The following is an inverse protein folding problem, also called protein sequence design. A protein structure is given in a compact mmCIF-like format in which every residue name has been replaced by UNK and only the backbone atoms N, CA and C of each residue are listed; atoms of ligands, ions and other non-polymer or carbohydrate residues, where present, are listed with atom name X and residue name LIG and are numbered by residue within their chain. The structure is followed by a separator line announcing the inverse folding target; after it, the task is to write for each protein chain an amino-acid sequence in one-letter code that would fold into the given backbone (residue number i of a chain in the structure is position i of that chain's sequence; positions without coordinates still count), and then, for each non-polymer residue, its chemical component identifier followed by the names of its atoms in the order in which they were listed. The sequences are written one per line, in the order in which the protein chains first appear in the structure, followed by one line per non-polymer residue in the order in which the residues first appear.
data_IF_844816594480
#
_entry.id   IF_844816594480
#
_cell.length_a   1.000
_cell.length_b   1.000
_cell.length_c   1.000
_cell.angle_alpha   90.00
_cell.angle_beta   90.00
_cell.angle_gamma   90.00
#
_symmetry.space_group_name_H-M   'P 1'
#
loop_
_entity.id
_entity.type
_entity.pdbx_description
1 polymer ?
#
# COMPACT_ATOMS: atom_id res chain seq x y z
N UNK A 1 -79.40 -2.06 33.23
CA UNK A 1 -78.51 -3.32 33.32
C UNK A 1 -77.67 -1.86 32.38
N UNK A 2 -75.99 -1.93 33.35
CA UNK A 2 -75.10 -0.84 32.37
C UNK A 2 -73.65 -2.51 32.38
N UNK A 3 -73.46 -2.13 31.45
CA UNK A 3 -71.92 -2.90 31.28
C UNK A 3 -71.31 -1.95 31.15
N UNK A 4 -70.50 -2.30 32.44
CA UNK A 4 -68.78 -1.76 32.40
C UNK A 4 -68.16 -2.64 31.31
N UNK A 5 -67.14 -1.53 30.48
CA UNK A 5 -66.02 -1.93 30.28
C UNK A 5 -64.48 -2.12 30.87
N UNK A 6 -64.41 -3.22 31.17
CA UNK A 6 -62.50 -3.20 31.39
C UNK A 6 -62.13 -3.65 30.31
N UNK A 7 -60.78 -2.46 30.24
CA UNK A 7 -59.44 -2.16 29.73
C UNK A 7 -58.58 -2.63 30.20
N UNK A 8 -57.86 -3.63 29.66
CA UNK A 8 -56.77 -4.59 29.74
C UNK A 8 -55.69 -3.86 29.17
N UNK A 9 -54.69 -3.31 30.04
CA UNK A 9 -53.52 -2.89 29.75
C UNK A 9 -52.52 -3.48 29.52
N UNK A 10 -52.15 -4.27 28.02
CA UNK A 10 -50.55 -5.52 27.97
C UNK A 10 -49.31 -4.48 28.05
N UNK A 11 -48.55 -4.64 29.12
CA UNK A 11 -47.50 -3.93 29.11
C UNK A 11 -46.90 -4.72 28.77
N UNK A 12 -45.77 -4.01 27.47
CA UNK A 12 -44.85 -5.18 26.61
C UNK A 12 -43.58 -5.06 27.50
N UNK A 13 -42.94 -6.11 28.00
CA UNK A 13 -41.71 -5.97 28.54
C UNK A 13 -40.40 -6.42 27.65
N UNK A 14 -40.08 -4.71 26.91
CA UNK A 14 -38.90 -5.06 25.85
C UNK A 14 -37.51 -5.15 26.47
N UNK A 15 -37.32 -6.73 26.35
CA UNK A 15 -36.21 -7.43 26.95
C UNK A 15 -34.69 -7.31 25.47
N UNK A 16 -33.86 -6.19 25.79
CA UNK A 16 -32.87 -5.74 25.47
C UNK A 16 -32.05 -7.23 25.63
N UNK A 17 -31.35 -8.31 24.24
CA UNK A 17 -30.96 -9.19 24.17
C UNK A 17 -29.60 -8.37 23.56
N UNK A 18 -28.71 -8.05 24.26
CA UNK A 18 -27.40 -7.54 23.60
C UNK A 18 -26.54 -8.87 23.09
N UNK A 19 -26.52 -9.02 22.23
CA UNK A 19 -26.26 -9.35 21.13
C UNK A 19 -24.41 -9.27 21.26
N UNK A 20 -23.87 -9.80 21.92
CA UNK A 20 -21.98 -10.14 21.75
C UNK A 20 -22.12 -10.43 20.29
N UNK A 21 -21.27 -9.59 19.51
CA UNK A 21 -21.30 -10.12 18.16
C UNK A 21 -19.47 -11.01 18.54
N UNK A 22 -19.86 -12.52 18.47
CA UNK A 22 -18.66 -13.28 18.86
C UNK A 22 -17.87 -12.74 17.37
N UNK A 23 -17.00 -12.42 17.65
CA UNK A 23 -15.29 -12.20 17.00
C UNK A 23 -15.07 -13.31 16.53
N UNK A 24 -15.21 -13.93 15.39
CA UNK A 24 -15.33 -14.95 14.33
C UNK A 24 -13.95 -15.39 14.36
N UNK A 25 -13.01 -16.17 15.22
CA UNK A 25 -11.69 -16.50 15.36
C UNK A 25 -11.34 -16.94 13.52
N UNK A 26 -9.82 -16.30 13.24
CA UNK A 26 -9.66 -16.82 12.04
C UNK A 26 -9.07 -18.43 12.73
N UNK A 27 -9.33 -19.15 11.64
CA UNK A 27 -8.34 -20.42 11.63
C UNK A 27 -7.20 -20.32 10.98
N UNK A 28 -6.09 -21.04 11.39
CA UNK A 28 -4.48 -20.94 10.70
C UNK A 28 -4.26 -22.48 10.31
N UNK A 29 -3.61 -22.87 8.93
CA UNK A 29 -3.50 -23.93 8.77
C UNK A 29 -2.23 -23.80 8.78
N UNK A 30 -1.39 -24.51 8.89
CA UNK A 30 -0.45 -25.06 8.72
C UNK A 30 0.25 -26.36 7.98
N UNK A 31 0.73 -26.05 6.76
CA UNK A 31 1.05 -27.49 5.71
C UNK A 31 2.64 -27.71 6.03
N UNK A 32 2.84 -28.49 6.24
CA UNK A 32 4.66 -28.88 6.25
C UNK A 32 4.86 -29.86 5.56
N UNK A 33 5.53 -29.27 4.43
CA UNK A 33 6.55 -29.89 3.64
C UNK A 33 7.63 -30.77 3.80
N UNK A 34 7.68 -31.88 3.85
CA UNK A 34 8.88 -32.38 4.66
C UNK A 34 9.84 -33.50 3.21
N UNK A 35 10.96 -32.90 3.52
CA UNK A 35 12.14 -33.43 2.94
C UNK A 35 12.28 -35.29 3.09
N UNK A 36 12.04 -35.73 2.71
CA UNK A 36 12.81 -37.24 2.87
C UNK A 36 13.10 -37.85 1.25
N UNK A 37 14.03 -36.94 0.56
CA UNK A 37 14.24 -37.60 -0.20
C UNK A 37 16.08 -38.20 0.17
N UNK A 38 16.68 -39.12 -1.16
CA UNK A 38 17.97 -39.39 0.13
C UNK A 38 19.26 -38.64 0.12
N UNK A 39 18.84 -37.28 0.23
CA UNK A 39 19.90 -36.77 0.77
C UNK A 39 20.09 -36.57 2.16
N UNK A 40 18.99 -36.55 2.79
CA UNK A 40 18.63 -35.82 3.69
C UNK A 40 19.09 -37.44 5.24
N UNK A 41 19.82 -38.37 4.24
CA UNK A 41 20.81 -39.50 4.65
C UNK A 41 21.98 -38.81 5.00
N UNK A 42 22.61 -37.92 4.84
CA UNK A 42 23.78 -37.05 4.57
C UNK A 42 24.12 -36.78 6.70
N UNK A 43 24.91 -36.89 7.07
CA UNK A 43 25.35 -36.59 8.49
C UNK A 43 25.45 -35.11 8.19
N UNK A 44 25.02 -35.20 9.87
CA UNK A 44 25.19 -33.46 9.89
C UNK A 44 24.99 -33.55 11.74
N UNK A 45 26.24 -32.51 12.27
CA UNK A 45 26.12 -32.34 13.61
C UNK A 45 26.47 -33.94 14.42
N UNK A 46 26.76 -34.90 13.94
CA UNK A 46 26.76 -36.00 14.83
C UNK A 46 25.53 -36.98 14.87
N UNK A 47 24.56 -36.88 13.59
CA UNK A 47 23.80 -37.76 13.48
C UNK A 47 23.15 -37.37 11.87
N UNK A 48 22.13 -38.14 11.52
CA UNK A 48 21.54 -37.75 10.47
C UNK A 48 21.06 -37.07 10.04
N UNK A 49 20.61 -35.53 9.04
CA UNK A 49 20.18 -34.43 8.75
C UNK A 49 18.82 -35.10 8.86
N UNK A 50 18.05 -36.13 8.69
CA UNK A 50 16.78 -36.87 8.89
C UNK A 50 16.58 -36.95 10.07
N UNK A 51 17.36 -37.97 11.17
CA UNK A 51 17.02 -37.91 12.57
C UNK A 51 17.29 -36.26 13.36
N UNK A 52 18.08 -35.36 13.31
CA UNK A 52 17.76 -34.04 13.67
C UNK A 52 16.45 -33.24 12.92
N UNK A 53 15.76 -33.48 11.96
CA UNK A 53 14.81 -33.21 11.32
C UNK A 53 13.52 -33.40 12.38
N UNK A 54 13.53 -35.37 11.86
CA UNK A 54 12.94 -35.36 12.81
C UNK A 54 12.43 -35.29 14.28
N UNK A 55 13.63 -35.26 15.58
CA UNK A 55 13.34 -34.67 16.56
C UNK A 55 12.83 -33.22 17.11
N UNK A 56 13.56 -32.45 16.01
CA UNK A 56 13.04 -30.52 16.23
C UNK A 56 11.58 -31.22 15.63
N UNK A 57 11.14 -31.38 14.44
CA UNK A 57 9.73 -31.47 13.70
C UNK A 57 8.51 -32.06 14.99
N UNK A 58 9.26 -33.31 15.86
CA UNK A 58 8.33 -33.91 16.84
C UNK A 58 8.26 -33.20 18.12
N UNK A 59 9.34 -32.24 18.28
CA UNK A 59 9.14 -31.44 19.20
C UNK A 59 7.92 -30.09 19.08
N UNK A 60 8.27 -29.80 17.66
CA UNK A 60 7.41 -28.18 17.41
C UNK A 60 5.89 -29.25 17.14
N UNK A 61 5.84 -29.95 16.79
CA UNK A 61 4.31 -30.53 16.56
C UNK A 61 3.66 -31.22 17.97
N UNK A 62 4.67 -31.07 18.70
CA UNK A 62 4.26 -31.15 20.37
C UNK A 62 3.10 -30.18 20.51
N UNK A 63 4.36 -28.96 20.23
CA UNK A 63 3.89 -27.88 20.94
C UNK A 63 2.42 -27.43 20.26
N UNK A 64 2.37 -27.34 19.14
CA UNK A 64 1.04 -27.63 18.38
C UNK A 64 -0.54 -28.05 18.31
N UNK A 65 -0.42 -29.07 19.09
CA UNK A 65 -1.79 -29.98 19.55
C UNK A 65 -2.49 -29.26 20.54
N UNK A 66 -2.18 -28.40 21.11
CA UNK A 66 -2.92 -27.59 22.30
C UNK A 66 -3.40 -26.16 21.89
N UNK A 67 -2.61 -25.56 20.38
CA UNK A 67 -2.87 -24.33 20.09
C UNK A 67 -4.88 -24.28 19.44
N UNK A 68 -5.73 -23.37 19.48
CA UNK A 68 -6.88 -23.24 19.40
C UNK A 68 -6.69 -23.16 18.17
N UNK A 69 -8.08 -23.23 17.01
CA UNK A 69 -8.37 -23.17 15.54
C UNK A 69 -6.89 -23.08 15.21
N UNK A 70 -6.21 -24.18 15.42
CA UNK A 70 -5.08 -24.75 14.28
C UNK A 70 -5.64 -26.07 13.64
N UNK A 71 -5.42 -26.16 12.39
CA UNK A 71 -5.27 -26.81 11.77
C UNK A 71 -3.97 -27.38 11.25
N UNK A 72 -3.53 -28.87 10.77
CA UNK A 72 -1.73 -28.83 10.43
C UNK A 72 -2.26 -30.16 9.41
N UNK A 73 -1.52 -30.11 8.48
CA UNK A 73 -1.49 -30.92 7.54
C UNK A 73 0.35 -31.58 7.22
N UNK A 74 0.91 -32.18 6.60
CA UNK A 74 1.65 -32.88 6.55
C UNK A 74 1.62 -33.67 5.10
N UNK A 75 2.41 -32.91 4.15
CA UNK A 75 3.06 -33.69 2.76
C UNK A 75 4.76 -34.22 3.02
N UNK A 76 4.28 -35.05 2.46
CA UNK A 76 6.26 -36.00 2.09
C UNK A 76 6.09 -36.06 0.84
N UNK A 77 7.91 -35.64 -0.13
CA UNK A 77 8.26 -36.03 -1.00
C UNK A 77 9.59 -36.41 -0.32
N UNK A 78 9.86 -37.76 -1.49
CA UNK A 78 11.15 -38.81 -1.86
C UNK A 78 11.47 -39.87 -1.00
N UNK A 79 9.94 -39.73 0.09
CA UNK A 79 9.63 -41.29 0.49
C UNK A 79 9.45 -42.53 0.11
N UNK A 80 8.28 -42.50 -1.10
CA UNK A 80 7.66 -43.77 -1.93
C UNK A 80 8.63 -44.40 -2.54
N UNK A 81 9.05 -43.72 -3.40
CA UNK A 81 10.54 -44.44 -4.50
C UNK A 81 11.82 -44.50 -4.68
N UNK A 82 12.84 -45.62 -4.51
CA UNK A 82 14.30 -45.54 -3.94
C UNK A 82 14.32 -44.71 -5.15
N UNK A 83 15.83 -43.79 -5.26
CA UNK A 83 16.38 -43.23 -6.23
C UNK A 83 17.72 -44.34 -6.58
N UNK A 84 16.71 -44.40 -7.87
CA UNK A 84 18.37 -45.48 -8.95
C UNK A 84 18.71 -44.46 -10.02
N UNK A 85 19.63 -45.13 -10.36
CA UNK A 85 21.06 -44.09 -11.45
C UNK A 85 20.06 -43.74 -12.46
N UNK A 86 19.74 -42.68 -13.28
CA UNK A 86 18.88 -42.55 -14.52
C UNK A 86 17.44 -42.75 -14.44
N UNK A 87 17.16 -42.81 -13.14
CA UNK A 87 15.47 -42.75 -12.82
C UNK A 87 15.03 -41.51 -11.60
N UNK A 88 14.74 -40.60 -11.98
CA UNK A 88 14.31 -39.48 -10.89
C UNK A 88 12.58 -39.58 -10.76
N UNK A 89 12.00 -40.10 -9.66
CA UNK A 89 10.63 -39.90 -9.59
C UNK A 89 10.63 -38.46 -9.17
N UNK A 90 9.97 -37.55 -10.05
CA UNK A 90 9.38 -36.30 -10.02
C UNK A 90 8.00 -36.13 -9.19
N UNK A 91 7.19 -36.90 -9.44
CA UNK A 91 6.04 -37.30 -9.00
C UNK A 91 5.87 -37.76 -7.35
N UNK A 92 6.86 -38.13 -7.04
CA UNK A 92 7.29 -38.51 -5.33
C UNK A 92 6.69 -37.78 -4.42
N UNK A 93 5.46 -36.83 -4.27
CA UNK A 93 5.01 -36.19 -2.90
C UNK A 93 3.65 -36.93 -3.25
N UNK A 94 2.90 -36.79 -1.61
CA UNK A 94 1.53 -37.30 -1.04
C UNK A 94 1.47 -36.63 0.35
N UNK A 95 0.25 -36.12 0.29
CA UNK A 95 -0.16 -35.70 1.12
C UNK A 95 -0.62 -36.89 2.37
N UNK A 96 0.34 -36.84 3.37
CA UNK A 96 -0.26 -38.16 4.01
C UNK A 96 -0.99 -37.91 5.21
N UNK A 97 -1.17 -36.69 5.46
CA UNK A 97 -1.95 -35.83 7.07
C UNK A 97 -2.84 -34.67 6.37
N UNK A 98 -3.78 -34.51 5.98
CA UNK A 98 -5.18 -34.17 5.33
C UNK A 98 -4.90 -33.11 6.61
N UNK A 99 -5.18 -32.24 6.85
CA UNK A 99 -5.76 -30.44 7.60
C UNK A 99 -6.99 -31.43 8.68
N UNK A 100 -6.40 -31.44 10.02
CA UNK A 100 -7.54 -31.97 10.52
C UNK A 100 -7.23 -31.34 12.11
N UNK A 101 -7.91 -31.09 13.31
CA UNK A 101 -7.26 -30.82 14.76
C UNK A 101 -6.51 -32.05 14.96
N UNK A 102 -6.25 -33.49 14.85
CA UNK A 102 -5.22 -34.31 15.39
C UNK A 102 -4.70 -33.99 14.16
N UNK A 103 -4.13 -33.41 13.27
CA UNK A 103 -3.09 -33.44 12.23
C UNK A 103 -1.76 -33.04 12.75
N UNK A 104 -1.65 -32.64 14.08
CA UNK A 104 -0.40 -32.51 14.34
C UNK A 104 0.24 -33.67 15.17
N UNK A 105 -0.69 -34.23 15.60
CA UNK A 105 -0.45 -35.78 16.24
C UNK A 105 -0.29 -37.13 15.40
N UNK A 106 -1.03 -37.37 14.13
CA UNK A 106 -0.38 -37.80 12.91
C UNK A 106 0.34 -37.71 11.80
N UNK A 107 1.03 -35.89 11.99
CA UNK A 107 1.99 -35.87 11.28
C UNK A 107 3.04 -36.40 12.08
N UNK A 108 3.63 -36.22 13.27
CA UNK A 108 4.75 -36.66 14.67
C UNK A 108 4.57 -38.23 13.80
N UNK A 109 3.27 -39.03 14.09
CA UNK A 109 3.35 -40.59 13.36
C UNK A 109 4.46 -40.60 12.51
N UNK A 110 4.24 -39.79 11.36
CA UNK A 110 4.60 -40.06 9.67
C UNK A 110 5.89 -39.68 10.05
N UNK A 111 6.46 -39.01 10.74
CA UNK A 111 7.79 -38.11 10.49
C UNK A 111 8.51 -39.08 11.42
N UNK A 112 8.46 -39.47 12.13
CA UNK A 112 9.32 -40.18 13.60
C UNK A 112 9.19 -41.50 12.61
N UNK A 113 9.09 -42.34 11.73
CA UNK A 113 8.95 -43.45 10.91
C UNK A 113 8.96 -43.25 9.12
N UNK A 114 8.77 -42.01 9.09
CA UNK A 114 9.46 -42.27 7.12
C UNK A 114 10.46 -42.13 6.77
N UNK A 115 11.07 -42.93 5.76
CA UNK A 115 12.41 -43.52 5.27
C UNK A 115 13.16 -42.75 4.06
N UNK A 116 14.11 -41.89 4.16
CA UNK A 116 14.65 -41.27 3.34
C UNK A 116 14.96 -42.00 1.78
N UNK A 117 14.81 -41.86 0.78
CA UNK A 117 14.86 -42.75 -0.43
C UNK A 117 14.99 -42.37 -1.48
N UNK A 118 14.07 -41.21 -2.08
CA UNK A 118 14.14 -40.86 -3.83
C UNK A 118 14.62 -39.40 -3.72
N UNK A 119 14.10 -38.88 -4.68
CA UNK A 119 14.48 -37.83 -5.36
C UNK A 119 13.92 -36.44 -4.76
N UNK A 120 14.34 -35.09 -5.23
CA UNK A 120 13.50 -34.32 -4.29
C UNK A 120 12.61 -33.16 -4.75
N UNK A 121 11.58 -33.47 -5.29
CA UNK A 121 10.59 -32.63 -6.08
C UNK A 121 9.83 -31.38 -5.39
N UNK A 122 10.60 -30.18 -5.21
CA UNK A 122 10.05 -29.41 -4.52
C UNK A 122 9.31 -28.41 -5.00
N UNK A 123 8.84 -27.88 -6.41
CA UNK A 123 7.92 -27.54 -7.11
C UNK A 123 6.96 -28.29 -7.43
N UNK A 124 6.82 -29.76 -7.72
CA UNK A 124 6.00 -30.56 -7.90
C UNK A 124 4.83 -30.79 -6.49
N UNK A 125 5.86 -30.49 -5.56
CA UNK A 125 5.15 -30.95 -3.74
C UNK A 125 4.35 -29.43 -3.82
N UNK A 126 4.88 -28.44 -3.77
CA UNK A 126 4.55 -27.23 -3.52
C UNK A 126 3.51 -26.70 -4.76
N UNK A 127 3.14 -27.14 -5.86
CA UNK A 127 1.83 -27.05 -6.88
C UNK A 127 1.18 -27.80 -6.00
N UNK A 128 1.45 -29.23 -6.05
CA UNK A 128 0.35 -30.20 -4.80
C UNK A 128 -0.51 -29.23 -3.75
N UNK A 129 0.32 -29.00 -3.17
CA UNK A 129 0.51 -28.64 -1.81
C UNK A 129 -0.85 -27.25 -2.20
N UNK A 130 -0.41 -26.38 -2.89
CA UNK A 130 -1.82 -25.43 -3.66
C UNK A 130 -3.05 -25.72 -3.55
N UNK A 131 -3.26 -27.24 -3.33
CA UNK A 131 -4.53 -27.86 -3.60
C UNK A 131 -4.74 -28.83 -2.10
N UNK A 132 -4.12 -28.62 -1.51
CA UNK A 132 -4.27 -29.72 0.07
C UNK A 132 -5.59 -28.76 0.74
N UNK A 133 -5.08 -27.59 1.36
CA UNK A 133 -5.86 -26.46 1.12
C UNK A 133 -7.12 -26.72 1.08
N UNK A 134 -8.48 -27.11 2.01
CA UNK A 134 -9.30 -26.54 1.83
C UNK A 134 -9.87 -25.03 1.71
N UNK A 135 -11.10 -25.27 1.30
CA UNK A 135 -11.41 -24.00 0.77
C UNK A 135 -11.94 -23.41 2.16
N UNK A 136 -11.41 -22.05 2.46
CA UNK A 136 -12.20 -21.11 3.43
C UNK A 136 -11.93 -19.21 2.94
N UNK A 137 -13.40 -18.80 3.89
CA UNK A 137 -13.46 -17.92 3.71
C UNK A 137 -12.13 -16.44 4.86
N UNK A 138 -12.00 -17.36 6.10
CA UNK A 138 -11.41 -16.55 6.74
C UNK A 138 -10.04 -17.58 7.99
N UNK A 139 -9.40 -18.21 6.60
CA UNK A 139 -8.14 -18.71 7.07
C UNK A 139 -6.92 -18.53 6.38
N UNK A 140 -6.01 -18.32 7.21
CA UNK A 140 -4.36 -17.91 7.64
C UNK A 140 -3.55 -19.44 6.84
N UNK A 141 -3.52 -19.50 5.70
CA UNK A 141 -2.64 -20.84 4.79
C UNK A 141 -1.41 -20.26 4.64
N UNK A 142 -0.38 -21.64 5.72
CA UNK A 142 0.90 -21.22 5.68
C UNK A 142 1.33 -22.71 4.98
N UNK A 143 2.47 -22.77 4.50
CA UNK A 143 3.34 -23.97 4.26
C UNK A 143 4.54 -23.54 4.68
N UNK A 144 5.34 -24.58 5.48
CA UNK A 144 6.22 -24.58 6.12
C UNK A 144 7.11 -25.90 5.42
N UNK A 145 7.79 -25.20 4.65
CA UNK A 145 8.86 -26.18 3.25
C UNK A 145 10.44 -26.52 4.37
N UNK A 146 10.40 -27.65 4.67
CA UNK A 146 11.55 -28.55 5.24
C UNK A 146 12.15 -29.19 4.47
N UNK A 147 13.20 -28.56 3.91
CA UNK A 147 14.48 -29.57 2.87
C UNK A 147 16.15 -28.98 3.50
N UNK A 148 16.68 -30.03 2.49
CA UNK A 148 18.30 -30.12 2.93
C UNK A 148 19.27 -29.14 1.77
N UNK A 149 17.66 -29.00 0.72
CA UNK A 149 18.25 -29.02 -1.15
C UNK A 149 17.70 -28.27 -1.65
N UNK A 150 18.29 -27.63 -3.12
CA UNK A 150 17.59 -27.08 -4.43
C UNK A 150 16.85 -28.46 -5.52
N UNK A 151 16.00 -28.29 -5.64
CA UNK A 151 15.41 -28.88 -6.92
C UNK A 151 16.53 -29.54 -7.62
N UNK A 152 15.34 -30.43 -7.55
CA UNK A 152 16.82 -31.87 -8.40
C UNK A 152 15.82 -32.33 -9.42
N UNK A 153 14.37 -31.95 -9.67
CA UNK A 153 13.79 -31.92 -11.59
C UNK A 153 13.75 -30.53 -11.97
N UNK A 154 13.18 -30.83 -13.04
CA UNK A 154 13.23 -29.68 -14.43
C UNK A 154 12.11 -28.45 -14.10
N UNK A 155 11.85 -28.67 -12.75
CA UNK A 155 10.17 -27.52 -12.39
C UNK A 155 11.06 -26.25 -12.00
N UNK A 156 10.36 -24.91 -12.08
CA UNK A 156 10.80 -23.73 -11.43
C UNK A 156 9.92 -23.52 -10.18
N UNK A 157 10.38 -23.28 -8.93
CA UNK A 157 9.61 -23.57 -7.65
C UNK A 157 9.35 -22.66 -7.19
N UNK A 158 9.98 -21.72 -7.62
CA UNK A 158 9.77 -20.04 -7.42
C UNK A 158 8.70 -19.69 -8.23
N UNK A 159 8.43 -19.73 -9.70
CA UNK A 159 7.20 -19.40 -10.54
C UNK A 159 5.65 -19.76 -9.56
N UNK A 160 6.15 -21.38 -8.92
CA UNK A 160 4.76 -22.04 -8.26
C UNK A 160 4.75 -21.62 -7.22
N UNK A 161 5.85 -20.97 -6.33
CA UNK A 161 5.67 -20.17 -5.40
C UNK A 161 4.90 -18.63 -5.23
N UNK A 162 5.56 -18.21 -6.20
CA UNK A 162 4.74 -16.77 -6.91
C UNK A 162 3.65 -17.25 -7.27
N UNK A 163 2.27 -18.24 -7.62
CA UNK A 163 1.39 -18.25 -7.86
C UNK A 163 1.00 -18.84 -6.52
N UNK A 164 1.24 -19.32 -5.62
CA UNK A 164 0.94 -19.55 -4.55
C UNK A 164 0.44 -18.35 -3.42
N UNK A 165 1.63 -17.71 -3.48
CA UNK A 165 1.45 -16.06 -2.72
C UNK A 165 0.05 -15.24 -3.67
N UNK A 166 0.04 -15.57 -4.74
CA UNK A 166 -1.18 -14.72 -5.20
C UNK A 166 -2.61 -15.37 -4.86
N UNK A 167 -2.55 -16.64 -4.32
CA UNK A 167 -4.00 -17.38 -4.00
C UNK A 167 -3.91 -16.80 -2.17
N UNK A 168 -2.71 -16.08 -1.91
CA UNK A 168 -2.71 -16.16 -0.51
C UNK A 168 -2.39 -16.95 0.42
N UNK A 169 -1.61 -17.80 -0.13
CA UNK A 169 -0.91 -19.09 0.63
C UNK A 169 0.54 -18.38 0.55
N UNK A 170 0.77 -18.24 2.36
CA UNK A 170 2.24 -17.76 2.65
C UNK A 170 3.17 -18.95 2.47
N UNK A 171 4.83 -19.23 1.94
CA UNK A 171 5.50 -20.07 1.80
C UNK A 171 6.70 -19.87 2.66
N UNK A 172 7.41 -20.24 3.74
CA UNK A 172 8.40 -20.30 4.29
C UNK A 172 9.34 -21.68 4.21
N UNK A 173 10.62 -21.34 3.52
CA UNK A 173 11.39 -22.07 3.55
C UNK A 173 12.22 -22.33 4.47
N UNK A 174 12.44 -23.79 4.89
CA UNK A 174 13.41 -23.59 6.00
C UNK A 174 14.09 -24.78 5.83
N UNK A 175 15.59 -24.33 5.51
CA UNK A 175 16.52 -25.34 5.05
C UNK A 175 17.57 -26.15 6.11
N UNK A 176 18.16 -27.14 5.91
CA UNK A 176 18.67 -28.37 7.03
C UNK A 176 19.98 -28.24 6.02
N UNK A 177 21.43 -27.50 7.36
CA UNK A 177 22.79 -28.37 7.21
C UNK A 177 23.44 -27.73 5.74
N UNK A 178 22.87 -26.87 5.02
CA UNK A 178 23.73 -26.63 4.21
C UNK A 178 24.83 -25.81 4.49
N UNK A 179 25.19 -25.03 5.73
CA UNK A 179 26.44 -24.45 5.99
C UNK A 179 26.25 -23.45 5.07
N UNK A 180 27.30 -22.37 4.63
CA UNK A 180 27.91 -20.85 4.52
C UNK A 180 27.56 -20.57 2.89
N UNK A 181 26.66 -21.91 2.19
CA UNK A 181 26.88 -21.73 0.86
C UNK A 181 25.61 -20.87 -0.02
N UNK A 182 26.30 -19.33 0.17
CA UNK A 182 25.47 -18.25 -0.51
C UNK A 182 24.43 -18.88 -1.33
N UNK A 183 24.67 -19.56 -2.26
CA UNK A 183 23.99 -20.19 -3.71
C UNK A 183 23.08 -20.94 -3.39
N UNK A 184 22.81 -21.70 -2.55
CA UNK A 184 22.00 -22.74 -2.68
C UNK A 184 20.67 -21.54 -1.87
N UNK A 185 21.24 -20.68 -1.00
CA UNK A 185 20.46 -19.57 -0.13
C UNK A 185 19.40 -18.73 -1.00
N UNK A 186 20.40 -18.26 -2.26
CA UNK A 186 20.00 -17.59 -3.13
C UNK A 186 18.75 -17.99 -4.20
N UNK A 187 18.72 -19.32 -4.61
CA UNK A 187 17.75 -20.25 -5.24
C UNK A 187 16.34 -20.50 -4.59
N UNK A 188 16.44 -20.16 -2.72
CA UNK A 188 15.39 -20.43 -2.61
C UNK A 188 14.67 -19.13 -1.86
N UNK A 189 15.47 -17.69 -2.25
CA UNK A 189 14.98 -16.71 -1.51
C UNK A 189 13.92 -16.24 -2.51
N UNK A 190 13.03 -16.61 -3.62
CA UNK A 190 12.52 -16.62 -4.69
C UNK A 190 11.18 -17.32 -3.85
N UNK A 191 11.65 -18.87 -3.24
CA UNK A 191 9.86 -18.68 -2.79
C UNK A 191 9.43 -18.10 -1.57
N UNK A 192 10.08 -17.89 -0.91
CA UNK A 192 10.01 -17.46 0.79
C UNK A 192 10.96 -16.29 1.74
N UNK A 193 11.29 -15.82 2.69
CA UNK A 193 12.26 -15.99 3.58
C UNK A 193 13.03 -16.86 3.61
N UNK A 194 14.14 -17.63 3.36
CA UNK A 194 15.16 -18.64 3.92
C UNK A 194 15.35 -18.56 5.37
N UNK A 195 15.54 -19.43 6.14
CA UNK A 195 16.00 -19.47 7.22
C UNK A 195 16.67 -20.40 7.19
N UNK A 196 18.21 -20.44 7.48
CA UNK A 196 19.23 -21.46 7.58
C UNK A 196 19.42 -21.66 9.35
N UNK A 197 19.34 -23.06 9.49
CA UNK A 197 19.77 -23.86 10.60
C UNK A 197 20.97 -24.39 11.23
N UNK A 198 21.72 -23.64 11.42
CA UNK A 198 23.25 -23.93 11.07
C UNK A 198 23.59 -24.88 12.87
N UNK A 199 22.76 -25.11 13.26
CA UNK A 199 22.37 -25.95 14.24
C UNK A 199 20.92 -26.57 14.96
N UNK A 200 21.57 -27.82 15.81
CA UNK A 200 19.68 -28.33 15.65
C UNK A 200 19.28 -27.35 16.81
N UNK A 201 19.93 -26.45 17.92
CA UNK A 201 19.61 -25.58 18.68
C UNK A 201 18.48 -24.10 17.70
N UNK A 202 19.31 -24.15 16.28
CA UNK A 202 19.06 -23.23 15.47
C UNK A 202 17.90 -23.26 15.00
N UNK A 203 17.89 -24.62 14.36
CA UNK A 203 16.59 -25.07 13.77
C UNK A 203 15.38 -24.94 14.51
N UNK A 204 15.61 -25.43 15.79
CA UNK A 204 14.20 -25.72 16.92
C UNK A 204 14.02 -24.18 17.33
N UNK A 205 15.07 -23.13 17.46
CA UNK A 205 14.44 -21.93 17.73
C UNK A 205 13.94 -21.19 16.43
N UNK A 206 14.22 -21.54 15.30
CA UNK A 206 13.97 -20.47 13.87
C UNK A 206 12.45 -21.10 13.50
N UNK A 207 12.66 -22.41 13.76
CA UNK A 207 11.17 -23.30 13.70
C UNK A 207 9.72 -22.91 14.58
N UNK A 208 9.93 -22.53 15.61
CA UNK A 208 9.09 -21.89 16.82
C UNK A 208 9.14 -20.91 16.10
N UNK A 209 9.93 -19.74 15.79
CA UNK A 209 9.20 -18.63 15.50
C UNK A 209 8.33 -18.31 14.34
N UNK A 210 9.19 -19.32 13.25
CA UNK A 210 8.02 -19.20 12.27
C UNK A 210 6.65 -19.77 12.31
N UNK A 211 6.43 -20.85 13.39
CA UNK A 211 5.25 -20.84 13.88
C UNK A 211 4.44 -20.26 14.59
N UNK A 212 5.14 -19.97 15.33
CA UNK A 212 4.76 -18.60 16.14
C UNK A 212 4.52 -17.70 15.11
N UNK A 213 4.70 -16.81 14.40
CA UNK A 213 4.13 -15.60 13.08
C UNK A 213 3.26 -16.53 12.38
N UNK A 214 3.20 -17.52 11.93
CA UNK A 214 1.54 -18.26 11.75
C UNK A 214 0.64 -18.10 12.54
N UNK A 215 0.94 -18.31 13.75
CA UNK A 215 -0.28 -18.14 14.57
C UNK A 215 -0.33 -16.95 15.31
N UNK A 216 0.62 -16.03 15.51
CA UNK A 216 0.19 -14.89 16.03
C UNK A 216 0.37 -13.48 14.84
N UNK A 217 -0.16 -12.40 14.86
CA UNK A 217 0.04 -11.12 14.50
C UNK A 217 0.91 -10.61 15.54
N UNK A 218 1.71 -9.62 15.32
CA UNK A 218 2.43 -8.84 15.69
C UNK A 218 1.99 -7.49 16.22
N UNK A 219 2.30 -6.31 17.16
CA UNK A 219 1.90 -5.37 17.02
C UNK A 219 2.92 -3.96 16.20
N UNK A 220 2.48 -3.37 16.09
CA UNK A 220 3.63 -2.21 15.60
C UNK A 220 3.56 -1.17 15.30
N UNK A 221 3.99 0.14 15.68
CA UNK A 221 3.71 1.19 15.57
C UNK A 221 4.19 1.95 13.97
N UNK A 222 3.76 3.24 13.51
CA UNK A 222 4.23 3.58 12.36
C UNK A 222 4.58 4.82 12.46
N UNK A 223 5.97 5.75 13.11
CA UNK A 223 6.10 6.81 13.27
C UNK A 223 6.22 7.11 11.75
N UNK A 224 5.48 8.24 11.46
CA UNK A 224 5.71 9.06 10.46
C UNK A 224 6.37 10.82 11.19
N UNK A 225 7.46 10.87 11.10
CA UNK A 225 8.63 11.81 11.30
C UNK A 225 8.57 13.10 11.02
N UNK A 226 8.88 14.33 11.54
CA UNK A 226 9.38 15.72 10.92
C UNK A 226 10.44 16.04 10.86
N UNK A 227 10.81 17.06 10.46
CA UNK A 227 12.18 17.63 9.96
C UNK A 227 12.98 17.49 11.40
N UNK A 228 12.70 17.49 12.59
CA UNK A 228 13.52 16.51 13.37
C UNK A 228 13.41 15.17 13.75
N UNK A 229 12.98 14.59 13.24
CA UNK A 229 13.05 13.21 13.21
C UNK A 229 12.32 12.79 14.54
N UNK A 230 10.99 13.62 15.06
CA UNK A 230 9.96 13.52 15.55
C UNK A 230 8.93 12.75 15.17
N UNK A 231 8.71 11.53 15.52
CA UNK A 231 7.20 11.03 15.32
C UNK A 231 5.91 12.31 15.54
N UNK A 232 5.37 13.08 14.70
CA UNK A 232 4.75 14.30 15.56
C UNK A 232 3.82 14.29 14.05
N UNK A 233 3.73 13.58 12.95
CA UNK A 233 2.95 13.58 11.71
C UNK A 233 1.99 12.75 11.99
N UNK A 234 0.71 13.30 11.39
CA UNK A 234 -0.67 12.21 11.76
C UNK A 234 -1.68 12.69 10.87
N UNK A 235 -3.25 11.91 10.45
CA UNK A 235 -4.11 12.08 10.01
C UNK A 235 -3.61 12.07 8.23
N UNK A 236 -2.41 11.43 8.46
CA UNK A 236 -2.14 11.29 6.81
C UNK A 236 -2.51 9.65 6.65
N UNK A 237 -3.29 9.43 5.38
CA UNK A 237 -3.53 8.18 4.68
C UNK A 237 -2.09 7.80 4.39
N UNK A 238 -2.12 6.02 4.89
CA UNK A 238 -1.16 5.06 4.37
C UNK A 238 -1.23 3.55 3.79
N UNK A 239 -0.71 3.25 3.15
CA UNK A 239 -0.66 1.97 2.73
C UNK A 239 0.18 0.68 3.03
N UNK A 240 -0.30 -0.05 3.44
CA UNK A 240 0.77 -1.61 3.51
C UNK A 240 0.28 -2.51 2.26
N UNK A 241 1.67 -2.74 1.01
CA UNK A 241 1.47 -3.98 0.21
C UNK A 241 2.41 -5.14 0.87
N UNK A 242 1.91 -5.79 0.18
CA UNK A 242 2.54 -7.06 0.10
C UNK A 242 3.86 -7.05 -0.95
N UNK A 243 4.99 -6.45 -0.37
CA UNK A 243 6.52 -6.16 -1.41
C UNK A 243 6.35 -6.96 -2.41
N UNK A 244 6.41 -8.42 -2.54
CA UNK A 244 6.33 -9.61 -3.36
C UNK A 244 5.79 -9.69 -4.33
N UNK A 245 4.30 -9.93 -3.54
CA UNK A 245 3.10 -9.97 -4.53
C UNK A 245 2.22 -8.63 -5.03
N UNK A 246 2.97 -7.19 -4.54
CA UNK A 246 2.34 -5.85 -4.50
C UNK A 246 1.03 -5.78 -3.99
N UNK A 247 0.41 -7.46 -3.75
CA UNK A 247 -1.11 -7.01 -3.00
C UNK A 247 -1.50 -5.73 -1.67
N UNK A 248 -2.16 -4.93 -2.03
CA UNK A 248 -2.67 -3.99 -1.12
C UNK A 248 -3.05 -4.91 0.58
N UNK A 249 -2.67 -4.71 1.86
CA UNK A 249 -2.90 -5.46 2.59
C UNK A 249 -3.44 -5.07 3.35
N UNK A 250 -3.23 -3.41 4.38
CA UNK A 250 -3.72 -2.46 4.81
C UNK A 250 -3.71 -0.96 4.34
N UNK A 251 -4.60 -0.40 4.89
CA UNK A 251 -5.36 1.30 4.07
C UNK A 251 -5.77 1.53 5.45
N UNK A 252 -5.15 2.52 5.75
CA UNK A 252 -5.57 3.39 7.33
C UNK A 252 -5.51 5.01 7.17
N UNK A 253 -5.93 6.01 8.35
CA UNK A 253 -4.91 6.72 8.44
C UNK A 253 -4.39 6.89 9.57
N UNK A 254 -3.62 7.48 9.77
CA UNK A 254 -2.65 7.34 10.34
C UNK A 254 -3.52 8.41 12.00
N UNK A 255 -3.05 8.12 13.02
CA UNK A 255 -3.43 8.55 14.28
C UNK A 255 -2.38 8.63 15.05
N UNK A 256 -2.55 9.36 16.19
CA UNK A 256 -2.35 8.75 17.90
C UNK A 256 -3.03 8.59 19.19
N UNK A 257 -2.63 8.35 20.06
CA UNK A 257 -3.15 7.41 20.93
C UNK A 257 -3.27 8.27 22.11
N UNK A 258 -4.01 8.34 23.09
CA UNK A 258 -4.36 9.14 24.39
C UNK A 258 -3.07 9.65 24.61
N UNK A 259 -1.78 9.39 24.87
CA UNK A 259 -0.53 9.82 25.32
C UNK A 259 0.46 10.41 23.90
N UNK A 260 -0.37 10.65 23.31
CA UNK A 260 0.63 11.28 22.20
C UNK A 260 1.27 10.36 21.08
N UNK A 261 1.40 9.30 21.51
CA UNK A 261 2.03 8.32 20.67
C UNK A 261 1.20 7.79 19.01
N UNK A 262 2.33 7.34 18.12
CA UNK A 262 1.59 6.71 17.18
C UNK A 262 0.66 5.69 17.82
N UNK A 263 -0.39 5.19 17.14
CA UNK A 263 -1.11 4.29 17.28
C UNK A 263 -0.51 2.77 17.01
N UNK A 264 -0.67 2.29 17.51
CA UNK A 264 -0.63 0.78 17.58
C UNK A 264 -1.50 -0.50 17.23
N UNK A 265 -0.84 -0.75 15.82
CA UNK A 265 -1.74 -1.76 14.30
C UNK A 265 -0.88 -3.42 14.69
N UNK A 266 -2.21 -3.97 14.52
CA UNK A 266 -1.73 -5.21 14.66
C UNK A 266 -1.92 -6.00 13.17
N UNK A 267 -0.42 -6.07 12.99
CA UNK A 267 -0.18 -6.50 11.61
C UNK A 267 0.62 -8.15 11.14
N UNK A 268 0.32 -9.22 10.77
CA UNK A 268 0.93 -9.92 10.16
C UNK A 268 2.44 -9.86 9.90
N UNK A 269 3.47 -10.63 10.77
CA UNK A 269 4.56 -10.67 10.63
C UNK A 269 5.72 -11.47 9.64
N UNK A 270 4.81 -12.46 8.80
CA UNK A 270 5.10 -12.81 7.76
C UNK A 270 5.71 -12.55 6.91
N UNK A 271 4.59 -11.20 6.57
CA UNK A 271 4.85 -10.75 4.85
C UNK A 271 6.25 -9.26 5.05
N UNK A 272 6.73 -9.57 4.17
CA UNK A 272 7.64 -8.24 3.73
C UNK A 272 6.98 -7.09 3.05
N UNK A 273 6.98 -5.79 3.74
CA UNK A 273 5.71 -4.51 3.47
C UNK A 273 6.77 -3.61 2.70
N UNK A 274 6.03 -3.40 2.17
CA UNK A 274 6.13 -1.95 1.40
C UNK A 274 5.22 -1.08 1.83
N UNK A 275 5.56 -0.09 2.42
CA UNK A 275 4.82 1.35 2.98
C UNK A 275 4.95 2.38 1.95
N UNK A 276 3.62 3.20 1.98
CA UNK A 276 3.48 4.48 1.25
C UNK A 276 2.83 5.04 2.02
N UNK A 277 3.14 6.28 2.30
CA UNK A 277 2.25 7.54 3.26
C UNK A 277 1.93 8.66 1.82
N UNK A 278 0.52 8.58 1.98
CA UNK A 278 -0.03 9.42 0.93
C UNK A 278 0.15 11.12 1.02
N UNK A 279 1.49 11.43 1.45
CA UNK A 279 1.47 12.97 1.48
C UNK A 279 1.69 13.58 -0.23
N UNK A 280 1.83 14.38 -0.10
CA UNK A 280 2.18 15.33 -1.52
C UNK A 280 3.07 15.80 -1.42
N UNK A 281 4.37 15.35 -2.43
CA UNK A 281 4.23 13.89 -3.07
C UNK A 281 4.38 13.27 -2.11
N UNK A 282 4.04 11.93 -2.69
CA UNK A 282 4.26 10.60 -1.84
C UNK A 282 5.43 10.16 -1.29
N UNK A 283 5.60 9.46 0.10
CA UNK A 283 6.64 8.48 0.49
C UNK A 283 6.71 7.90 0.33
N UNK A 284 7.57 6.11 -0.14
CA UNK A 284 7.34 4.98 0.43
C UNK A 284 8.71 4.60 0.78
N UNK A 285 8.51 3.65 1.50
CA UNK A 285 9.72 2.91 2.05
C UNK A 285 9.56 1.31 2.27
N UNK A 286 10.66 0.79 1.08
CA UNK A 286 10.42 -0.65 1.30
C UNK A 286 11.25 -1.63 1.90
N UNK A 287 11.06 -2.86 1.51
CA UNK A 287 11.69 -3.69 2.43
C UNK A 287 11.58 -3.98 3.89
N UNK A 288 10.54 -3.61 4.83
CA UNK A 288 10.14 -3.76 5.84
C UNK A 288 9.42 -5.34 6.07
N UNK A 289 10.49 -5.88 7.21
CA UNK A 289 10.48 -7.07 7.86
C UNK A 289 9.96 -6.61 9.29
N UNK A 290 8.97 -7.09 10.30
CA UNK A 290 7.95 -7.07 11.50
C UNK A 290 9.21 -8.19 12.32
N UNK A 291 9.71 -8.23 13.15
CA UNK A 291 9.91 -8.93 14.54
C UNK A 291 9.02 -9.61 14.99
N UNK A 292 8.90 -10.86 15.11
CA UNK A 292 7.69 -11.79 15.77
C UNK A 292 7.53 -11.15 17.19
N UNK A 293 6.21 -11.26 17.97
CA UNK A 293 6.19 -11.37 19.09
C UNK A 293 6.74 -9.74 19.93
N UNK A 294 7.46 -8.89 19.40
CA UNK A 294 7.82 -7.92 19.65
C UNK A 294 7.12 -6.82 19.09
N UNK A 295 7.02 -5.75 19.79
CA UNK A 295 5.99 -4.43 19.38
C UNK A 295 7.82 -3.90 18.18
N UNK A 296 6.97 -3.39 17.16
CA UNK A 296 7.80 -3.15 16.19
C UNK A 296 7.91 -1.64 15.69
N UNK A 297 8.47 -0.95 15.69
CA UNK A 297 8.64 0.71 15.37
C UNK A 297 9.25 0.33 13.61
N UNK A 298 8.30 1.55 12.77
CA UNK A 298 8.56 1.78 11.53
C UNK A 298 8.31 2.93 11.05
N UNK A 299 9.65 3.41 10.75
CA UNK A 299 10.03 4.69 10.86
C UNK A 299 9.62 4.98 9.23
N UNK A 300 9.47 6.26 9.01
CA UNK A 300 9.12 7.03 7.86
C UNK A 300 9.49 8.78 7.93
N UNK A 301 9.71 9.44 6.93
CA UNK A 301 10.12 11.04 7.46
C UNK A 301 8.97 11.06 6.57
N UNK A 302 8.21 11.97 6.44
CA UNK A 302 6.84 13.30 5.42
C UNK A 302 6.67 14.67 6.09
N UNK A 303 7.86 15.12 6.83
CA UNK A 303 7.77 16.69 7.52
C UNK A 303 6.44 17.34 6.85
N UNK A 304 5.61 17.88 7.49
CA UNK A 304 4.07 18.76 6.57
C UNK A 304 4.47 20.14 7.16
N UNK A 305 3.89 20.81 5.88
CA UNK A 305 3.35 21.97 6.18
C UNK A 305 2.40 22.59 5.24
N UNK A 306 1.49 23.50 5.45
CA UNK A 306 0.31 23.70 4.68
C UNK A 306 0.16 25.30 3.90
N UNK A 307 -0.02 24.95 2.43
CA UNK A 307 -0.45 25.95 1.69
C UNK A 307 -2.14 26.44 1.64
N UNK A 308 -2.41 27.60 2.17
CA UNK A 308 -3.87 28.28 2.65
C UNK A 308 -3.73 29.45 1.07
N UNK A 309 -4.73 28.48 0.26
CA UNK A 309 -4.61 29.91 -0.65
C UNK A 309 -6.32 30.56 -0.79
N UNK A 310 -6.42 31.63 -0.59
CA UNK A 310 -7.45 32.74 -0.20
C UNK A 310 -7.70 33.32 -1.75
N UNK A 311 -8.99 34.33 -1.75
CA UNK A 311 -9.41 35.45 -2.45
C UNK A 311 -10.12 36.16 -1.79
N UNK A 312 -8.86 37.48 -1.88
CA UNK A 312 -10.11 38.80 -1.54
C UNK A 312 -11.05 39.08 -2.07
N UNK A 313 -12.35 39.36 -0.94
CA UNK A 313 -13.35 39.53 -1.20
C UNK A 313 -14.18 38.71 -1.75
N UNK A 314 -13.86 37.09 -1.61
CA UNK A 314 -14.54 36.14 -1.89
C UNK A 314 -16.02 35.86 -1.80
N UNK A 315 -16.80 35.81 -3.21
CA UNK A 315 -18.04 35.51 -3.42
C UNK A 315 -18.15 33.78 -3.55
N UNK A 316 -18.61 33.16 -2.96
CA UNK A 316 -18.62 31.67 -3.47
C UNK A 316 -18.77 30.98 -4.40
N UNK A 317 -18.86 31.84 -5.81
CA UNK A 317 -18.66 31.67 -7.37
C UNK A 317 -17.35 31.29 -8.54
N UNK A 318 -16.41 32.27 -7.58
CA UNK A 318 -15.34 31.95 -8.01
C UNK A 318 -13.95 30.75 -7.31
N UNK A 319 -14.56 29.90 -8.10
CA UNK A 319 -12.86 28.94 -8.50
C UNK A 319 -12.05 29.24 -9.25
N UNK A 320 -10.20 28.81 -8.81
CA UNK A 320 -9.65 29.26 -9.50
C UNK A 320 -8.58 28.12 -8.74
N UNK A 321 -7.48 27.55 -10.03
CA UNK A 321 -6.71 26.51 -9.97
C UNK A 321 -5.16 26.81 -9.75
N UNK A 322 -4.43 26.55 -8.91
CA UNK A 322 -3.05 26.53 -9.11
C UNK A 322 -2.38 25.04 -9.22
N UNK A 323 -1.78 25.10 -10.17
CA UNK A 323 -0.81 23.88 -10.27
C UNK A 323 0.79 24.23 -9.30
N UNK A 324 1.11 22.80 -8.41
CA UNK A 324 2.01 23.11 -8.03
C UNK A 324 2.96 22.35 -8.00
N UNK A 325 4.18 22.85 -8.28
CA UNK A 325 5.39 21.93 -8.37
C UNK A 325 6.53 21.92 -7.74
N UNK A 326 7.95 21.13 -7.63
CA UNK A 326 8.58 21.21 -6.76
C UNK A 326 9.46 22.45 -7.29
N UNK A 327 10.51 23.48 -6.45
CA UNK A 327 10.94 24.41 -7.10
C UNK A 327 12.12 24.06 -8.39
N UNK A 328 12.26 24.62 -9.50
CA UNK A 328 13.18 24.33 -10.59
C UNK A 328 12.69 22.80 -11.21
N UNK A 329 11.40 22.09 -10.75
CA UNK A 329 10.66 20.99 -11.53
C UNK A 329 9.70 21.40 -12.39
N UNK A 330 8.92 20.69 -13.71
CA UNK A 330 8.37 20.69 -14.71
C UNK A 330 6.84 19.87 -14.38
N UNK A 331 7.62 18.95 -13.41
CA UNK A 331 6.27 17.82 -12.17
C UNK A 331 5.58 18.58 -11.89
N UNK A 332 4.21 18.36 -12.67
CA UNK A 332 3.13 19.01 -11.55
C UNK A 332 2.97 17.94 -10.35
N UNK A 333 2.76 18.36 -8.76
CA UNK A 333 2.84 16.94 -7.67
C UNK A 333 1.02 17.69 -7.32
N UNK A 334 0.57 18.79 -7.57
CA UNK A 334 -0.62 19.03 -7.28
C UNK A 334 -1.54 19.64 -7.69
N UNK A 335 -2.57 19.94 -8.02
CA UNK A 335 -3.42 20.88 -8.57
C UNK A 335 -4.44 21.51 -7.35
N UNK A 336 -4.27 22.18 -6.91
CA UNK A 336 -5.25 22.88 -5.66
C UNK A 336 -5.82 23.71 -6.07
N UNK A 337 -6.95 23.95 -5.33
CA UNK A 337 -8.38 24.98 -5.18
C UNK A 337 -8.31 26.19 -4.94
N UNK A 338 -8.72 27.36 -5.22
CA UNK A 338 -8.85 28.71 -4.18
C UNK A 338 -10.54 28.67 -4.03
N UNK A 339 -10.83 29.15 -2.78
CA UNK A 339 -9.56 28.80 -1.25
C UNK A 339 -9.90 27.41 -1.02
N UNK A 340 -8.38 26.86 -0.79
CA UNK A 340 -8.05 25.61 -0.04
C UNK A 340 -7.07 25.83 0.79
N UNK A 341 -6.78 24.46 1.70
CA UNK A 341 -6.10 24.48 2.51
C UNK A 341 -5.37 23.07 2.43
N UNK A 342 -4.08 22.63 1.81
CA UNK A 342 -3.59 21.64 1.54
C UNK A 342 -2.54 21.45 2.14
N UNK A 343 -2.08 20.60 2.88
CA UNK A 343 -0.42 19.82 3.21
C UNK A 343 0.33 19.43 1.97
N UNK A 344 1.16 19.78 2.31
CA UNK A 344 2.63 20.01 1.58
C UNK A 344 3.83 18.89 2.28
N UNK A 345 5.01 18.54 1.91
CA UNK A 345 6.13 17.64 2.69
C UNK A 345 6.91 19.97 2.37
N UNK A 346 7.20 19.26 3.32
CA UNK A 346 8.52 20.45 3.59
C UNK A 346 9.20 20.72 2.43
N UNK A 347 9.82 22.50 2.09
CA UNK A 347 10.55 22.29 0.90
C UNK A 347 9.77 23.62 0.14
N UNK A 348 10.33 23.54 -1.01
CA UNK A 348 10.25 24.42 -1.90
C UNK A 348 10.11 24.16 -3.03
N UNK A 349 8.51 25.64 -3.60
CA UNK A 349 7.90 24.69 -4.57
C UNK A 349 7.30 26.02 -5.23
N UNK A 350 7.27 25.75 -6.78
CA UNK A 350 7.02 26.93 -7.59
C UNK A 350 5.29 26.99 -7.87
N UNK A 351 4.36 28.00 -7.82
CA UNK A 351 3.20 27.65 -7.76
C UNK A 351 2.74 28.62 -9.15
N UNK A 352 1.66 28.18 -10.08
CA UNK A 352 1.59 28.77 -11.13
C UNK A 352 -0.62 28.47 -11.15
N UNK A 353 -1.04 29.76 -10.81
CA UNK A 353 -2.41 30.06 -10.55
C UNK A 353 -2.76 30.94 -11.66
N UNK A 354 -3.60 29.76 -12.26
CA UNK A 354 -4.57 29.54 -13.57
C UNK A 354 -5.13 30.95 -13.44
N UNK A 355 -5.14 32.30 -13.37
CA UNK A 355 -6.13 32.79 -13.70
C UNK A 355 -5.37 34.01 -15.05
N UNK A 356 -6.37 35.00 -15.63
CA UNK A 356 -5.83 35.56 -16.68
C UNK A 356 -5.43 37.31 -16.49
N UNK A 357 -4.20 37.74 -16.52
CA UNK A 357 -3.07 37.09 -16.42
C UNK A 357 -2.47 35.71 -15.91
N UNK A 358 -2.11 34.45 -16.16
CA UNK A 358 -1.24 33.83 -15.20
C UNK A 358 -0.62 34.25 -14.30
N UNK A 359 -0.46 34.38 -12.64
CA UNK A 359 0.32 34.67 -12.01
C UNK A 359 1.77 33.02 -11.57
N UNK A 360 2.66 33.47 -11.53
CA UNK A 360 3.54 32.81 -11.24
C UNK A 360 4.51 33.23 -9.78
N UNK A 361 4.62 32.06 -8.75
CA UNK A 361 5.13 32.29 -7.69
C UNK A 361 6.09 31.23 -7.89
N UNK A 362 7.56 31.82 -7.46
CA UNK A 362 8.48 30.78 -7.71
C UNK A 362 9.37 30.87 -6.05
N UNK A 363 9.64 29.46 -6.26
CA UNK A 363 10.46 29.63 -4.18
C UNK A 363 10.06 29.63 -3.18
N UNK A 364 8.47 29.49 -3.38
CA UNK A 364 7.32 29.73 -2.07
C UNK A 364 8.00 28.36 -1.38
N UNK A 365 8.61 28.93 0.14
CA UNK A 365 8.55 27.86 0.65
C UNK A 365 7.60 27.67 2.26
N UNK A 366 7.18 26.05 1.82
CA UNK A 366 6.66 25.22 2.90
C UNK A 366 7.22 24.92 3.97
N UNK A 367 7.32 25.44 5.45
CA UNK A 367 7.71 24.82 6.53
C UNK A 367 7.04 24.07 7.46
N UNK A 368 7.59 23.79 8.49
CA UNK A 368 7.34 22.35 9.19
C UNK A 368 5.93 22.82 9.82
N UNK A 369 4.91 22.23 9.77
CA UNK A 369 4.12 22.71 11.28
C UNK A 369 3.44 24.05 10.71
N UNK A 370 4.00 25.12 9.49
CA UNK A 370 3.08 26.22 9.16
C UNK A 370 2.42 26.08 8.05
N UNK A 371 1.78 27.26 8.11
CA UNK A 371 0.76 27.75 6.92
C UNK A 371 0.93 28.56 6.04
N UNK A 372 1.62 28.56 4.87
CA UNK A 372 2.15 29.43 3.95
C UNK A 372 1.00 30.06 3.04
N UNK A 373 0.70 31.34 3.62
CA UNK A 373 -0.48 31.93 2.86
C UNK A 373 -0.67 32.26 1.87
N UNK A 374 -1.24 32.55 0.87
CA UNK A 374 -1.71 32.80 -0.25
C UNK A 374 -2.68 33.28 -1.13
N UNK A 375 -2.19 35.05 -1.66
CA UNK A 375 -3.57 35.32 -1.40
C UNK A 375 -3.61 36.13 -2.55
N UNK A 376 -4.66 36.02 -3.65
CA UNK A 376 -4.56 36.38 -4.92
C UNK A 376 -6.01 37.47 -4.69
N UNK A 377 -5.96 38.64 -5.46
CA UNK A 377 -7.38 39.59 -5.80
C UNK A 377 -8.15 38.62 -6.39
N UNK A 378 -9.57 39.33 -5.95
CA UNK A 378 -10.84 38.88 -7.05
C UNK A 378 -10.42 39.26 -8.27
N UNK A 379 -10.82 38.91 -9.54
CA UNK A 379 -10.53 39.16 -10.47
C UNK A 379 -12.08 40.13 -11.08
N UNK A 380 -11.51 41.41 -11.59
CA UNK A 380 -12.74 41.65 -12.71
C UNK A 380 -13.26 41.31 -14.00
N UNK A 381 -14.22 41.40 -14.30
CA UNK A 381 -14.74 40.91 -15.67
C UNK A 381 -15.10 42.25 -16.65
N UNK A 382 -14.73 41.56 -17.55
CA UNK A 382 -14.57 42.51 -18.81
C UNK A 382 -15.76 42.12 -19.63
N UNK A 383 -16.66 42.48 -20.33
CA UNK A 383 -17.72 42.51 -20.82
C UNK A 383 -17.07 43.14 -22.16
N UNK A 384 -16.67 42.78 -23.12
CA UNK A 384 -16.34 42.70 -24.45
C UNK A 384 -17.70 42.81 -25.56
N UNK A 385 -18.04 43.95 -26.09
CA UNK A 385 -18.86 44.07 -27.62
C UNK A 385 -18.14 44.20 -28.47
N UNK A 386 -18.77 43.36 -29.65
CA UNK A 386 -17.91 43.31 -30.79
C UNK A 386 -19.41 43.18 -31.92
N UNK A 387 -20.05 43.89 -32.52
CA UNK A 387 -21.17 43.60 -32.60
C UNK A 387 -20.90 42.95 -34.03
N UNK A 388 -20.11 43.51 -34.71
CA UNK A 388 -19.67 42.56 -36.13
C UNK A 388 -19.13 41.32 -36.46
N UNK A 389 -18.31 40.89 -34.81
CA UNK A 389 -17.28 40.40 -35.05
C UNK A 389 -16.13 40.60 -35.54
N UNK A 390 -14.78 39.97 -35.28
CA UNK A 390 -13.32 40.17 -35.72
C UNK A 390 -12.29 38.82 -35.05
N UNK A 391 -11.46 39.99 -35.04
CA UNK A 391 -10.37 38.96 -34.79
C UNK A 391 -9.29 40.19 -33.78
N UNK A 392 -9.09 39.81 -32.65
CA UNK A 392 -8.13 40.42 -31.59
C UNK A 392 -7.75 39.72 -30.78
N UNK A 393 -7.01 40.11 -30.06
CA UNK A 393 -6.41 39.68 -28.64
C UNK A 393 -6.20 40.52 -27.67
N UNK A 394 -6.70 40.40 -26.53
CA UNK A 394 -6.00 41.08 -24.63
C UNK A 394 -5.07 41.23 -24.40
N UNK A 395 -4.19 42.71 -24.38
CA UNK A 395 -3.06 42.37 -23.42
C UNK A 395 -3.27 43.28 -22.51
N UNK A 396 -2.15 42.81 -21.47
CA UNK A 396 -1.83 43.54 -20.03
C UNK A 396 -0.30 44.39 -20.45
N UNK A 397 -0.60 45.35 -19.44
CA UNK A 397 -0.02 46.42 -19.83
C UNK A 397 1.03 46.72 -18.36
N UNK A 398 2.10 46.10 -18.45
CA UNK A 398 2.99 45.97 -16.95
C UNK A 398 4.37 46.66 -17.19
N UNK A 399 4.86 47.44 -16.57
CA UNK A 399 6.03 48.34 -17.12
C UNK A 399 6.35 48.08 -18.02
N UNK A 400 5.52 49.17 -18.74
CA UNK A 400 6.02 49.68 -20.20
C UNK A 400 6.29 48.32 -21.32
N UNK A 401 5.83 47.46 -20.67
CA UNK A 401 5.76 46.15 -21.91
C UNK A 401 4.37 45.35 -22.45
N UNK A 402 3.82 44.98 -23.38
CA UNK A 402 2.26 44.95 -23.61
C UNK A 402 2.26 43.41 -23.18
N UNK A 403 2.02 42.70 -22.64
CA UNK A 403 2.27 41.06 -22.41
C UNK A 403 0.61 40.32 -23.23
N UNK A 404 1.10 39.49 -24.13
CA UNK A 404 -0.52 38.91 -24.37
C UNK A 404 -1.23 38.22 -23.21
N UNK A 405 -2.14 38.42 -23.17
CA UNK A 405 -3.13 37.46 -21.88
C UNK A 405 -4.04 36.07 -22.68
N UNK A 406 -4.81 36.64 -23.47
CA UNK A 406 -5.72 35.66 -24.59
C UNK A 406 -5.87 36.11 -25.60
N UNK A 407 -6.91 35.55 -26.78
CA UNK A 407 -7.31 35.99 -28.09
C UNK A 407 -9.20 35.96 -27.66
N UNK A 408 -9.23 37.05 -28.44
CA UNK A 408 -10.95 37.06 -28.65
C UNK A 408 -11.60 35.89 -29.66
N UNK A 409 -12.78 35.50 -29.30
CA UNK A 409 -13.07 34.46 -30.19
C UNK A 409 -13.63 35.38 -31.54
N UNK A 410 -13.71 35.18 -32.80
CA UNK A 410 -14.36 35.57 -33.87
C UNK A 410 -15.97 35.29 -34.18
N UNK A 411 -16.22 34.68 -33.40
CA UNK A 411 -17.87 33.96 -33.70
C UNK A 411 -18.69 34.87 -32.96
N UNK A 412 -18.19 35.41 -32.05
CA UNK A 412 -19.40 35.57 -30.57
C UNK A 412 -19.05 37.14 -30.59
N UNK A 413 -20.35 38.10 -30.64
CA UNK A 413 -20.86 39.56 -30.88
C UNK A 413 -20.29 40.10 -29.41
N UNK A 414 -20.38 39.49 -28.80
CA UNK A 414 -20.34 39.76 -26.93
C UNK A 414 -19.56 38.49 -25.93
N UNK A 415 -18.46 38.59 -25.30
CA UNK A 415 -17.70 37.90 -24.65
C UNK A 415 -17.54 38.51 -23.20
N UNK A 416 -17.36 37.61 -22.04
CA UNK A 416 -17.13 38.03 -21.12
C UNK A 416 -15.73 37.10 -20.19
N UNK A 417 -14.97 38.35 -19.74
CA UNK A 417 -13.58 37.35 -19.53
C UNK A 417 -13.13 38.02 -18.28
N UNK A 418 -12.94 37.05 -17.59
CA UNK A 418 -12.20 37.01 -15.73
C UNK A 418 -10.73 37.89 -16.06
N UNK A 419 -10.45 38.73 -15.67
CA UNK A 419 -9.26 39.40 -15.72
C UNK A 419 -8.71 39.66 -13.86
N UNK A 420 -7.22 39.11 -14.30
CA UNK A 420 -6.81 40.05 -12.74
C UNK A 420 -6.49 41.55 -12.96
N UNK A 421 -6.76 42.20 -11.64
CA UNK A 421 -6.69 43.72 -11.72
C UNK A 421 -5.77 44.29 -12.18
N UNK A 422 -5.79 45.07 -13.16
CA UNK A 422 -4.58 45.90 -14.26
C UNK A 422 -4.74 46.73 -14.86
N UNK A 423 -4.24 47.32 -16.22
CA UNK A 423 -4.26 48.26 -16.97
C UNK A 423 -4.22 47.51 -18.11
N UNK A 424 -5.42 47.04 -19.47
CA UNK A 424 -5.24 46.23 -20.41
C UNK A 424 -5.84 46.92 -21.36
N UNK A 425 -5.37 46.43 -22.54
CA UNK A 425 -5.22 47.25 -24.13
C UNK A 425 -5.80 46.03 -24.67
N UNK A 426 -6.98 46.26 -26.06
CA UNK A 426 -7.62 45.11 -26.78
C UNK A 426 -7.08 45.82 -28.21
N UNK A 427 -6.41 45.07 -28.87
CA UNK A 427 -6.31 45.22 -30.12
C UNK A 427 -7.36 44.29 -30.84
N UNK A 428 -7.87 45.00 -31.79
CA UNK A 428 -8.80 44.46 -32.71
C UNK A 428 -9.32 45.07 -33.88
N UNK A 429 -9.47 43.95 -35.07
CA UNK A 429 -9.65 44.45 -36.52
C UNK A 429 -11.27 43.97 -37.02
N UNK A 430 -12.19 44.39 -37.20
CA UNK A 430 -13.35 43.74 -37.75
C UNK A 430 -13.52 42.58 -39.05
N UNK A 431 -14.32 41.82 -38.89
CA UNK A 431 -13.97 40.47 -39.76
C UNK A 431 -14.59 40.80 -41.34
N UNK A 432 -15.07 42.16 -41.21
CA UNK A 432 -15.36 42.44 -43.12
C UNK A 432 -14.10 43.60 -43.20
N UNK A 433 -13.37 43.96 -42.75
CA UNK A 433 -11.84 44.42 -43.32
C UNK A 433 -10.70 43.79 -44.40
N UNK A 434 -10.12 43.94 -45.01
CA UNK A 434 -9.24 42.98 -45.39
C UNK A 434 -7.68 43.91 -44.99
N UNK A 435 -7.59 44.97 -44.58
CA UNK A 435 -6.26 45.66 -44.26
C UNK A 435 -5.41 45.55 -42.80
N UNK A 436 -4.36 45.04 -42.58
CA UNK A 436 -3.80 45.43 -40.75
C UNK A 436 -4.06 46.62 -40.24
N UNK A 437 -4.00 47.84 -41.19
CA UNK A 437 -4.04 49.13 -41.21
C UNK A 437 -5.55 49.42 -40.20
N UNK A 438 -6.50 48.49 -40.20
CA UNK A 438 -8.17 49.54 -39.60
C UNK A 438 -8.01 48.13 -38.60
N UNK A 439 -6.82 47.87 -37.68
CA UNK A 439 -7.09 47.28 -36.81
C UNK A 439 -7.19 48.62 -35.37
N UNK A 440 -8.20 48.54 -34.30
CA UNK A 440 -8.40 49.13 -33.42
C UNK A 440 -7.90 49.09 -32.30
N UNK A 441 -6.81 50.27 -31.45
CA UNK A 441 -7.06 50.02 -30.24
C UNK A 441 -7.39 50.38 -29.00
N UNK A 442 -7.68 49.67 -28.20
CA UNK A 442 -8.68 50.18 -26.75
C UNK A 442 -7.94 50.06 -25.16
N UNK A 443 -7.46 50.98 -24.62
CA UNK A 443 -6.82 50.62 -23.40
C UNK A 443 -8.37 50.76 -22.11
N UNK A 444 -8.48 49.82 -21.42
CA UNK A 444 -9.03 50.08 -20.23
C UNK A 444 -8.34 49.94 -19.12
N UNK A 445 -8.88 49.39 -17.77
CA UNK A 445 -8.46 49.22 -16.61
C UNK A 445 -9.66 48.01 -16.13
N UNK A 446 -8.96 47.09 -15.18
CA UNK A 446 -9.40 46.06 -14.84
C UNK A 446 -9.34 46.60 -13.15
N UNK A 447 -10.58 46.49 -12.17
CA UNK A 447 -10.84 46.63 -10.88
C UNK A 447 -11.68 45.43 -10.26
N UNK A 448 -10.66 45.03 -9.12
CA UNK A 448 -11.09 43.57 -9.01
C UNK A 448 -13.18 43.80 -8.46
N UNK A 449 -13.55 42.19 -8.55
CA UNK A 449 -14.80 42.46 -8.32
C UNK A 449 -16.02 43.15 -9.60
N UNK A 450 -15.39 44.23 -10.17
CA UNK A 450 -16.40 45.00 -11.08
C UNK A 450 -16.06 44.77 -12.04
N UNK A 451 -17.53 44.54 -13.26
CA UNK A 451 -17.38 44.58 -14.69
C UNK A 451 -17.17 46.12 -15.37
N UNK A 452 -16.04 45.68 -16.38
CA UNK A 452 -15.83 46.81 -17.20
C UNK A 452 -16.57 46.36 -18.59
N UNK A 453 -17.14 47.56 -19.17
CA UNK A 453 -17.76 47.45 -20.58
C UNK A 453 -17.00 47.97 -21.79
N UNK A 454 -16.73 47.13 -22.47
CA UNK A 454 -15.76 47.78 -23.93
C UNK A 454 -17.00 47.41 -24.62
N UNK A 455 -17.57 47.97 -25.99
CA UNK A 455 -17.44 48.12 -26.96
C UNK A 455 -16.18 48.53 -27.96
N UNK A 456 -16.60 47.76 -29.56
CA UNK A 456 -15.39 48.47 -30.63
C UNK A 456 -16.23 48.06 -31.94
#
# INVERSE_FOLDING_TARGET
MSLKRISISFLFAFFCITSFAQQEETTTRILFIFDASNSMNAPWQGSSRIDIARRVMARSLDSLKTIPNLEVGLRIYGHQSPLLPGQQDCNDTKLEVPFSPQGAEKAKGWINYVVPKGTTPIARSLEKAGGDFPECKKCRNVIILVTDGIEACDEDPCAIAKALRSKGIIVKPFVIGIGMNMDYLNALECIGTVYDASSEETFKQVLNVVISQALNNTTCQININDIHKKPTETNISFSLYDEKSGALKYHYIHTMNKAGNPDTLTIDPLLTYKLVVHSVPQVEKKGIRLIPQKHNIIEIDAPQGAIETKISGYNKTSSVMMIVRKKGEMNTIYAQHFPEKQDYLVGNYDLEILTLPRIYMTDVKVNQSATTKIEIPLAGTLDLNTPIGGYGAIFQLENGKTNWVCDIKDEFSRQSFNLQPGKYKVVYRNRKTSKTVYTTEKSFTITSGQTTVITL
#
